data_IF_932927857929
#
_entry.id   IF_932927857929
#
_cell.length_a   1.000
_cell.length_b   1.000
_cell.length_c   1.000
_cell.angle_alpha   90.00
_cell.angle_beta   90.00
_cell.angle_gamma   90.00
#
_symmetry.space_group_name_H-M   'P 1'
#
loop_
_entity.id
_entity.type
_entity.pdbx_description
1 polymer ?
#
# COMPACT_ATOMS: atom_id res chain seq x y z
N UNK A 1 16.73 19.97 -0.33
CA UNK A 1 15.97 19.02 -1.21
C UNK A 1 15.15 18.23 -0.33
N UNK A 2 14.29 18.88 -0.14
CA UNK A 2 13.56 17.92 0.79
C UNK A 2 12.91 16.05 -0.26
N UNK A 3 13.70 14.92 -0.14
CA UNK A 3 13.10 14.03 -0.51
C UNK A 3 11.59 13.42 -0.48
N UNK A 4 11.23 13.73 -1.42
CA UNK A 4 9.70 13.25 -2.06
C UNK A 4 9.34 12.14 -0.83
N UNK A 5 8.31 11.75 0.23
CA UNK A 5 8.77 10.81 0.83
C UNK A 5 7.52 9.82 -0.01
N UNK A 6 7.80 9.02 -0.41
CA UNK A 6 6.79 8.04 -1.36
C UNK A 6 5.80 7.41 -0.63
N UNK A 7 4.89 7.54 -1.65
CA UNK A 7 3.21 6.77 -0.59
C UNK A 7 3.53 5.24 0.39
N UNK A 8 3.02 5.17 0.85
CA UNK A 8 3.25 3.98 2.09
C UNK A 8 2.15 3.36 2.40
N UNK A 9 2.33 1.85 2.03
CA UNK A 9 1.47 1.36 2.35
C UNK A 9 1.61 0.41 3.68
N UNK A 10 1.30 0.70 4.86
CA UNK A 10 1.53 0.54 6.00
C UNK A 10 0.83 -0.93 6.54
N UNK A 11 1.38 -2.13 7.06
CA UNK A 11 0.55 -3.12 7.36
C UNK A 11 0.93 -2.24 9.01
N UNK A 12 -0.64 -2.83 9.56
CA UNK A 12 -0.75 -2.74 11.27
C UNK A 12 -1.40 -2.99 11.77
N UNK A 13 -1.75 -3.18 12.89
CA UNK A 13 -2.53 -3.95 14.04
C UNK A 13 -4.31 -3.25 13.74
N UNK A 14 -5.16 -4.08 13.76
CA UNK A 14 -6.45 -3.81 13.85
C UNK A 14 -7.54 -4.88 15.20
N UNK A 15 -7.25 -4.33 16.13
CA UNK A 15 -7.58 -5.31 17.18
C UNK A 15 -6.70 -6.37 17.02
N UNK A 16 -7.57 -7.94 16.99
CA UNK A 16 -6.71 -8.69 17.19
C UNK A 16 -6.12 -9.25 15.87
N UNK A 17 -6.93 -8.48 14.59
CA UNK A 17 -6.17 -8.83 13.12
C UNK A 17 -5.50 -8.11 12.59
N UNK A 18 -5.05 -8.21 11.61
CA UNK A 18 -4.00 -7.10 11.00
C UNK A 18 -4.67 -6.41 9.32
N UNK A 19 -3.88 -5.28 8.85
CA UNK A 19 -4.86 -4.29 7.96
C UNK A 19 -3.70 -3.39 7.17
N UNK A 20 -4.14 -3.00 6.08
CA UNK A 20 -3.00 -2.10 5.71
C UNK A 20 -3.51 -1.01 5.30
N UNK A 21 -3.09 -0.04 5.32
CA UNK A 21 -3.56 1.75 4.91
C UNK A 21 -2.34 1.97 3.77
N UNK A 22 -2.70 2.78 3.21
CA UNK A 22 -2.37 3.47 1.65
C UNK A 22 -1.85 5.15 2.77
N UNK A 23 -0.75 5.24 2.91
CA UNK A 23 -0.64 6.67 3.10
C UNK A 23 0.50 7.61 2.42
N UNK A 24 -0.47 9.01 2.24
CA UNK A 24 0.04 9.42 0.82
C UNK A 24 1.11 10.29 1.90
N UNK A 25 1.24 11.08 0.23
CA UNK A 25 3.06 11.81 0.79
C UNK A 25 3.07 12.65 1.66
N UNK A 26 1.55 13.52 2.26
CA UNK A 26 1.67 14.27 3.15
C UNK A 26 1.27 13.60 4.78
N UNK A 27 1.43 12.37 4.47
CA UNK A 27 1.27 11.83 5.66
C UNK A 27 -0.69 10.94 6.57
N UNK A 28 -1.45 11.43 5.34
CA UNK A 28 -2.73 11.32 5.50
C UNK A 28 -2.93 9.51 4.77
N UNK A 29 -3.60 8.92 5.68
CA UNK A 29 -4.67 7.82 4.88
C UNK A 29 -4.97 7.68 3.71
N UNK A 30 -5.16 7.76 2.75
CA UNK A 30 -5.75 8.02 1.40
C UNK A 30 -6.86 6.84 0.33
N UNK A 31 -6.08 5.09 1.14
CA UNK A 31 -7.09 3.93 1.24
C UNK A 31 -6.86 3.04 2.20
N UNK A 32 -7.04 2.72 2.88
CA UNK A 32 -7.34 1.40 3.30
C UNK A 32 -7.45 0.05 3.09
N UNK A 33 -7.41 -1.38 3.62
CA UNK A 33 -7.94 -2.22 3.20
C UNK A 33 -9.20 -2.83 2.93
N UNK A 34 -9.88 -3.32 2.51
CA UNK A 34 -11.02 -3.35 2.69
C UNK A 34 -11.36 -4.60 3.80
N UNK A 35 -10.74 -5.40 4.01
CA UNK A 35 -10.79 -6.28 5.01
C UNK A 35 -9.68 -6.14 6.21
N UNK A 36 -10.33 -6.99 7.44
CA UNK A 36 -8.68 -7.50 8.16
C UNK A 36 -8.15 -8.83 8.17
N UNK A 37 -7.20 -9.10 8.26
CA UNK A 37 -6.50 -10.49 8.07
C UNK A 37 -6.33 -11.21 9.05
N UNK A 38 -6.31 -11.67 9.47
CA UNK A 38 -6.27 -13.07 10.84
C UNK A 38 -4.61 -12.99 10.65
N UNK A 39 -3.87 -12.60 9.96
CA UNK A 39 -2.14 -13.04 10.22
C UNK A 39 -1.40 -11.85 9.46
N UNK A 40 -0.47 -11.71 9.89
CA UNK A 40 0.37 -10.59 9.08
C UNK A 40 0.87 -10.69 7.95
N UNK A 41 1.35 -11.74 7.32
CA UNK A 41 1.79 -12.38 6.25
C UNK A 41 0.57 -12.41 5.19
N UNK A 42 -0.31 -12.77 5.57
CA UNK A 42 -1.86 -12.52 4.73
C UNK A 42 -1.89 -10.84 4.40
N UNK A 43 -1.66 -9.85 5.54
CA UNK A 43 -2.10 -8.67 5.72
C UNK A 43 -1.13 -7.99 4.50
N UNK A 44 0.35 -8.52 4.73
CA UNK A 44 2.10 -8.10 4.29
C UNK A 44 1.56 -8.57 2.36
N UNK A 45 1.05 -9.82 2.49
CA UNK A 45 0.45 -9.99 0.63
C UNK A 45 -0.49 -9.17 0.23
N UNK A 46 -1.48 -8.89 0.81
CA UNK A 46 -2.39 -7.90 0.37
C UNK A 46 -1.92 -6.68 -0.10
N UNK A 47 -1.02 -5.93 0.76
CA UNK A 47 -0.15 -4.76 0.84
C UNK A 47 1.17 -4.60 -0.34
N UNK A 48 1.08 -6.14 -0.32
CA UNK A 48 2.10 -6.19 -1.52
C UNK A 48 1.45 -6.10 -2.93
N UNK A 49 0.62 -6.37 -3.08
CA UNK A 49 -0.33 -6.13 -4.40
C UNK A 49 -0.77 -4.98 -4.46
N UNK A 50 -1.10 -3.82 -3.85
CA UNK A 50 -1.43 -2.77 -3.66
C UNK A 50 0.23 -1.97 -3.87
N UNK A 51 1.18 -2.42 -3.35
CA UNK A 51 2.35 -1.46 -3.73
C UNK A 51 2.72 -1.77 -5.47
N UNK A 52 2.44 -2.93 -5.60
CA UNK A 52 2.83 -3.46 -7.52
C UNK A 52 1.98 -2.44 -7.94
N UNK A 53 0.72 -2.59 -7.76
CA UNK A 53 -0.21 -1.47 -8.43
C UNK A 53 -0.20 -0.43 -8.21
N UNK A 54 0.26 0.52 -7.02
CA UNK A 54 0.58 1.81 -7.17
C UNK A 54 2.27 1.89 -8.01
N UNK A 55 3.23 0.84 -8.40
CA UNK A 55 4.36 1.02 -8.78
C UNK A 55 4.09 0.46 -10.02
N UNK A 56 2.84 0.31 -10.83
CA UNK A 56 3.07 0.26 -12.73
C UNK A 56 2.75 -1.45 -12.77
N UNK A 57 3.49 -2.52 -11.52
CA UNK A 57 3.54 -3.75 -11.83
C UNK A 57 2.38 -4.73 -11.72
N UNK A 58 1.64 -4.37 -12.30
CA UNK A 58 0.15 -5.84 -12.45
C UNK A 58 0.43 -6.63 -13.27
N UNK A 59 0.46 -7.99 -12.60
CA UNK A 59 1.09 -9.18 -13.36
C UNK A 59 0.26 -9.35 -14.75
N UNK A 60 0.19 -9.89 -15.80
CA UNK A 60 -0.19 -10.35 -17.18
C UNK A 60 -1.35 -11.26 -16.90
N UNK A 61 -2.28 -10.59 -17.08
CA UNK A 61 -4.09 -11.16 -17.51
C UNK A 61 -3.45 -11.80 -18.94
N UNK A 62 -3.95 -12.91 -19.14
CA UNK A 62 -4.13 -13.60 -20.58
C UNK A 62 -4.64 -13.27 -20.86
N UNK A 63 -4.83 -11.76 -22.07
CA UNK A 63 -5.76 -11.38 -22.86
C UNK A 63 -6.27 -9.62 -22.23
N UNK A 64 -5.62 -8.92 -22.73
CA UNK A 64 -6.30 -7.69 -22.57
C UNK A 64 -6.62 -7.07 -20.56
N UNK A 65 -5.65 -5.86 -20.16
CA UNK A 65 -5.94 -4.59 -20.25
C UNK A 65 -5.02 -3.73 -19.81
N UNK A 66 -4.55 -3.01 -20.43
CA UNK A 66 -3.06 -1.73 -19.80
C UNK A 66 -4.02 -0.83 -19.38
N UNK A 67 -4.06 -0.44 -18.54
CA UNK A 67 -3.88 0.82 -17.66
C UNK A 67 -2.93 1.68 -17.82
N UNK A 68 -3.09 2.45 -18.78
CA UNK A 68 -1.57 3.81 -19.28
C UNK A 68 -1.80 4.64 -17.96
N UNK A 69 -0.71 5.45 -17.21
CA UNK A 69 -0.31 5.85 -16.47
C UNK A 69 -0.35 5.47 -15.10
N UNK A 70 0.46 4.86 -14.15
CA UNK A 70 1.21 5.63 -13.92
C UNK A 70 2.67 4.85 -13.23
N UNK A 71 3.97 5.69 -13.14
CA UNK A 71 5.32 5.41 -12.23
C UNK A 71 6.37 4.26 -13.41
N UNK A 72 6.57 4.63 -13.89
CA UNK A 72 8.01 4.15 -15.08
C UNK A 72 9.39 4.75 -14.43
N UNK A 73 9.33 5.79 -13.57
CA UNK A 73 10.60 6.28 -13.39
C UNK A 73 10.62 6.58 -11.87
N UNK A 74 10.07 6.04 -10.81
CA UNK A 74 10.56 5.80 -9.97
C UNK A 74 9.10 4.92 -8.83
N UNK A 75 9.62 4.17 -8.07
CA UNK A 75 8.76 3.34 -6.99
C UNK A 75 8.46 4.24 -6.07
N UNK A 76 6.76 4.79 -6.61
CA UNK A 76 6.10 5.57 -5.38
C UNK A 76 5.60 5.07 -4.19
N UNK A 77 5.26 3.52 -3.92
CA UNK A 77 4.88 3.15 -2.70
C UNK A 77 6.12 1.95 -2.33
N UNK A 78 6.21 2.26 -1.08
CA UNK A 78 7.03 1.45 -0.29
C UNK A 78 6.10 0.52 0.58
N UNK A 79 6.78 -0.77 1.27
CA UNK A 79 5.99 -0.76 2.26
C UNK A 79 6.40 -1.55 3.55
N UNK A 80 5.89 -0.72 4.29
CA UNK A 80 6.46 -1.07 6.01
C UNK A 80 5.48 -2.10 6.75
N UNK A 81 5.79 -2.11 7.67
CA UNK A 81 5.08 -3.21 8.87
C UNK A 81 5.41 -2.56 9.99
N UNK A 82 4.56 -2.00 10.22
CA UNK A 82 4.28 -1.33 11.59
C UNK A 82 3.11 -1.63 12.77
N UNK A 83 3.35 -2.26 13.56
CA UNK A 83 2.32 -2.36 14.95
C UNK A 83 1.66 -1.45 15.08
N UNK A 84 2.29 -0.20 15.51
CA UNK A 84 1.53 0.55 16.12
C UNK A 84 1.50 1.32 15.93
N UNK A 85 1.08 1.87 14.42
CA UNK A 85 0.69 2.53 13.62
C UNK A 85 -0.94 3.06 13.49
N UNK A 86 -0.96 4.60 13.91
CA UNK A 86 -2.42 4.55 14.22
C UNK A 86 -2.41 6.03 12.81
N UNK A 87 -3.78 5.14 12.12
CA UNK A 87 -3.62 6.50 10.51
C UNK A 87 -4.30 7.81 11.46
N UNK A 88 -3.31 8.78 10.44
CA UNK A 88 -4.12 10.15 10.43
C UNK A 88 -4.81 10.56 9.73
N UNK A 89 -6.39 10.57 9.86
CA UNK A 89 -7.35 10.53 9.33
C UNK A 89 -7.67 12.28 9.17
N UNK A 90 -7.85 13.06 8.01
CA UNK A 90 -7.79 13.93 7.68
C UNK A 90 -9.65 14.61 7.84
#
# INVERSE_FOLDING_TARGET
MSASVPHRIIVHRAGKNWAWTQVSRNGMAAAASPDTYETESNATRAAQRQVDILNGRTGRSRGGVYVEGYAKSAPYAALVVDENYHPRVG
#
